data_IF_044044416499
#
_entry.id   IF_044044416499
#
_cell.length_a   1.000
_cell.length_b   1.000
_cell.length_c   1.000
_cell.angle_alpha   90.00
_cell.angle_beta   90.00
_cell.angle_gamma   90.00
#
_symmetry.space_group_name_H-M   'P 1'
#
loop_
_entity.id
_entity.type
_entity.pdbx_description
1 polymer ?
#
# COMPACT_ATOMS: atom_id res chain seq x y z
N UNK A 1 -17.68 -2.15 -16.92
CA UNK A 1 -17.25 -1.87 -17.83
C UNK A 1 -16.90 -0.48 -17.50
N UNK A 2 -15.83 0.03 -18.97
CA UNK A 2 -15.42 1.42 -18.70
C UNK A 2 -16.46 2.01 -19.90
N UNK A 3 -16.77 3.47 -19.36
CA UNK A 3 -17.54 4.09 -19.99
C UNK A 3 -16.81 5.19 -20.72
N UNK A 4 -16.01 5.90 -20.59
CA UNK A 4 -15.16 6.87 -20.86
C UNK A 4 -13.77 7.07 -21.14
N UNK A 5 -13.09 7.16 -21.89
CA UNK A 5 -11.72 7.09 -21.82
C UNK A 5 -10.81 8.24 -21.91
N UNK A 6 -10.26 9.08 -21.61
CA UNK A 6 -9.63 10.31 -21.96
C UNK A 6 -8.09 10.08 -22.04
N UNK A 7 -7.74 10.49 -22.92
CA UNK A 7 -6.03 10.66 -23.33
C UNK A 7 -5.31 12.23 -22.30
N UNK A 8 -5.57 11.72 -21.41
CA UNK A 8 -5.30 13.23 -20.19
C UNK A 8 -4.18 12.37 -18.87
N UNK A 9 -3.29 13.23 -18.60
CA UNK A 9 -2.05 12.73 -17.10
C UNK A 9 -1.64 13.37 -16.62
N UNK A 10 -1.21 13.32 -15.44
CA UNK A 10 -0.45 14.43 -14.69
C UNK A 10 -1.31 14.83 -13.74
N UNK A 11 -0.95 15.88 -12.76
CA UNK A 11 -1.92 16.41 -11.80
C UNK A 11 -3.07 17.29 -12.69
N UNK A 12 -2.93 17.91 -13.88
CA UNK A 12 -3.55 18.32 -14.28
C UNK A 12 -4.98 16.91 -14.48
N UNK A 13 -4.95 15.70 -14.95
CA UNK A 13 -5.92 15.09 -14.75
C UNK A 13 -6.48 15.13 -13.53
N UNK A 14 -6.03 14.87 -12.75
CA UNK A 14 -6.62 14.83 -11.30
C UNK A 14 -7.40 15.70 -10.80
N UNK A 15 -6.99 16.56 -11.23
CA UNK A 15 -7.55 18.21 -11.40
C UNK A 15 -8.88 18.14 -12.12
N UNK A 16 -9.18 17.42 -13.17
CA UNK A 16 -9.93 17.60 -14.36
C UNK A 16 -10.78 16.56 -13.85
N UNK A 17 -10.44 15.64 -13.44
CA UNK A 17 -11.24 14.69 -12.83
C UNK A 17 -11.94 14.92 -11.46
N UNK A 18 -11.77 15.97 -10.45
CA UNK A 18 -12.38 15.97 -9.13
C UNK A 18 -12.63 17.36 -9.47
N UNK A 19 -12.84 18.56 -10.48
CA UNK A 19 -13.56 19.40 -10.16
C UNK A 19 -14.38 19.36 -11.40
N UNK A 20 -14.57 18.26 -12.50
CA UNK A 20 -14.82 18.88 -13.71
C UNK A 20 -14.35 19.71 -14.46
N UNK A 21 -14.59 19.31 -15.75
CA UNK A 21 -14.63 20.57 -16.73
C UNK A 21 -15.45 20.64 -17.94
N UNK A 22 -15.95 20.99 -18.68
CA UNK A 22 -16.80 21.54 -19.64
C UNK A 22 -17.22 19.97 -20.89
N UNK A 23 -16.60 18.92 -20.58
CA UNK A 23 -15.91 17.73 -21.11
C UNK A 23 -16.38 16.91 -20.43
N UNK A 24 -15.58 16.75 -19.37
CA UNK A 24 -15.22 15.73 -18.15
C UNK A 24 -16.27 16.03 -17.12
N UNK A 25 -17.34 15.38 -16.60
CA UNK A 25 -17.75 14.95 -15.42
C UNK A 25 -17.16 14.82 -14.51
N UNK A 26 -17.17 15.53 -13.29
CA UNK A 26 -16.45 15.29 -11.85
C UNK A 26 -16.60 13.97 -11.44
N UNK A 27 -15.73 13.14 -10.57
CA UNK A 27 -15.98 11.58 -10.04
C UNK A 27 -15.86 11.91 -8.71
N UNK A 28 -16.63 11.02 -7.84
CA UNK A 28 -16.34 10.34 -6.46
C UNK A 28 -14.99 9.67 -6.12
N UNK A 29 -14.52 9.41 -6.65
CA UNK A 29 -13.14 8.19 -6.55
C UNK A 29 -12.49 8.25 -8.04
N UNK A 30 -10.79 8.99 -7.34
CA UNK A 30 -9.97 8.70 -8.40
C UNK A 30 -8.74 7.67 -7.46
N UNK A 31 -8.33 6.36 -8.29
CA UNK A 31 -7.82 5.73 -8.05
C UNK A 31 -6.56 5.51 -9.10
N UNK A 32 -5.36 4.63 -8.85
CA UNK A 32 -3.96 4.35 -9.46
C UNK A 32 -3.31 5.14 -9.25
N UNK A 33 -1.78 4.16 -9.54
CA UNK A 33 -0.36 4.96 -9.08
C UNK A 33 -0.27 6.71 -9.91
N UNK A 34 0.89 6.73 -10.01
CA UNK A 34 1.66 8.32 -10.27
C UNK A 34 2.61 8.53 -9.95
N UNK A 35 3.17 9.66 -10.87
CA UNK A 35 4.74 10.68 -10.28
C UNK A 35 3.97 11.28 -9.52
N UNK A 36 5.15 11.79 -8.67
CA UNK A 36 5.12 12.89 -7.45
C UNK A 36 4.25 14.15 -8.03
N UNK A 37 4.09 14.07 -9.11
CA UNK A 37 2.79 15.66 -9.20
C UNK A 37 1.56 14.61 -9.26
N UNK A 38 1.64 13.65 -9.72
CA UNK A 38 -0.10 12.90 -9.57
C UNK A 38 -0.56 12.80 -8.23
N UNK A 39 0.75 12.33 -7.57
CA UNK A 39 0.49 11.57 -5.99
C UNK A 39 0.14 13.03 -5.28
N UNK A 40 0.94 14.30 -5.06
CA UNK A 40 0.58 15.73 -4.74
C UNK A 40 -0.61 16.43 -5.17
N UNK A 41 -1.18 16.13 -6.10
CA UNK A 41 -2.63 16.45 -6.77
C UNK A 41 -3.49 15.82 -5.92
N UNK A 42 -3.71 14.34 -6.05
CA UNK A 42 -3.99 13.61 -5.00
C UNK A 42 -4.60 13.83 -3.51
N UNK A 43 -3.01 14.56 -2.84
CA UNK A 43 -2.78 14.88 -1.32
C UNK A 43 -3.70 15.93 -1.69
N UNK A 44 -3.31 17.49 -2.40
CA UNK A 44 -3.78 18.45 -2.09
C UNK A 44 -5.87 18.06 -2.57
N UNK A 45 -6.27 17.61 -3.46
CA UNK A 45 -7.61 17.34 -3.61
C UNK A 45 -8.65 15.83 -2.78
N UNK A 46 -7.99 15.18 -1.84
CA UNK A 46 -8.44 14.43 -0.99
C UNK A 46 -9.60 15.36 0.16
N UNK A 47 -10.69 15.19 -0.10
CA UNK A 47 -11.87 15.85 0.59
C UNK A 47 -12.63 16.59 -0.56
N UNK A 48 -12.37 17.26 -1.58
CA UNK A 48 -13.07 16.98 -2.55
C UNK A 48 -13.42 15.97 -3.35
N UNK A 49 -12.18 14.96 -3.51
CA UNK A 49 -12.92 13.77 -4.42
C UNK A 49 -12.06 12.89 -3.48
N UNK A 50 -12.27 11.39 -3.27
CA UNK A 50 -12.05 10.29 -2.76
C UNK A 50 -11.02 9.81 -3.54
N UNK A 51 -9.71 9.52 -2.94
CA UNK A 51 -8.47 9.03 -3.13
C UNK A 51 -8.36 7.60 -2.68
N UNK A 52 -7.81 6.18 -3.18
CA UNK A 52 -7.18 5.28 -2.92
C UNK A 52 -6.33 5.64 -1.92
N UNK A 53 -5.10 6.16 -2.28
CA UNK A 53 -3.92 6.77 -1.61
C UNK A 53 -3.06 7.61 -1.84
N UNK A 54 -1.78 7.95 -1.38
CA UNK A 54 -1.15 8.96 -2.01
C UNK A 54 0.22 8.09 -2.46
N UNK A 55 0.75 7.83 -3.27
CA UNK A 55 1.61 7.15 -3.58
C UNK A 55 2.88 7.51 -3.40
N UNK A 56 3.90 6.91 -2.66
CA UNK A 56 5.83 7.16 -2.66
C UNK A 56 6.30 6.28 -3.57
N UNK A 57 7.52 6.44 -3.61
CA UNK A 57 8.58 6.03 -4.82
C UNK A 57 8.23 4.29 -4.33
N UNK A 58 8.86 3.75 -5.34
CA UNK A 58 8.54 2.30 -5.22
C UNK A 58 9.34 1.38 -4.31
N UNK A 59 8.92 0.32 -3.91
CA UNK A 59 9.95 -0.47 -2.31
C UNK A 59 10.10 -1.68 -2.31
N UNK A 60 10.80 -2.48 -2.92
CA UNK A 60 10.90 -4.05 -2.43
C UNK A 60 11.99 -3.99 -0.89
N UNK A 61 11.36 -5.45 -0.30
CA UNK A 61 12.51 -5.70 0.90
C UNK A 61 12.34 -7.51 0.53
N UNK A 62 13.67 -7.90 0.34
CA UNK A 62 13.89 -9.29 0.05
C UNK A 62 14.76 -9.83 1.65
N UNK A 63 13.81 -11.05 2.23
CA UNK A 63 14.50 -11.65 2.92
C UNK A 63 14.90 -13.15 2.42
N UNK A 64 16.48 -13.29 2.67
CA UNK A 64 16.66 -14.36 1.86
C UNK A 64 18.17 -15.34 2.57
N UNK A 65 17.87 -16.16 3.07
CA UNK A 65 18.88 -17.18 3.52
C UNK A 65 19.89 -17.40 2.49
N UNK A 66 20.93 -17.91 3.00
CA UNK A 66 22.22 -17.95 2.39
C UNK A 66 22.07 -19.52 1.15
N UNK A 67 21.26 -19.55 1.29
CA UNK A 67 20.55 -21.07 -0.01
C UNK A 67 20.47 -20.83 -1.50
N UNK A 68 20.17 -19.17 -1.51
CA UNK A 68 19.51 -18.87 -2.50
C UNK A 68 20.89 -18.10 -3.42
N UNK A 69 20.76 -18.23 -5.23
CA UNK A 69 21.57 -17.53 -5.95
C UNK A 69 21.57 -16.40 -6.08
N UNK A 70 22.99 -15.86 -5.35
CA UNK A 70 22.73 -14.11 -5.49
C UNK A 70 22.44 -13.49 -6.84
N UNK A 71 22.52 -14.03 -8.15
CA UNK A 71 22.28 -13.28 -9.22
C UNK A 71 20.35 -13.46 -9.34
N UNK A 72 19.85 -14.44 -8.64
CA UNK A 72 18.05 -14.11 -8.95
C UNK A 72 17.94 -13.34 -7.73
N UNK A 73 18.68 -13.25 -6.29
CA UNK A 73 18.16 -11.98 -5.61
C UNK A 73 18.38 -10.76 -6.14
N UNK A 74 19.81 -10.55 -6.49
CA UNK A 74 20.17 -9.11 -7.45
C UNK A 74 18.86 -8.52 -8.32
N UNK A 75 18.41 -9.75 -9.32
CA UNK A 75 17.69 -9.26 -10.43
C UNK A 75 16.20 -8.96 -9.96
N UNK A 76 15.98 -9.33 -8.29
CA UNK A 76 14.85 -9.15 -7.62
C UNK A 76 14.89 -7.62 -6.88
N UNK A 77 15.96 -7.22 -6.94
CA UNK A 77 16.22 -5.71 -6.18
C UNK A 77 16.57 -4.98 -7.50
N UNK A 78 16.73 -5.27 -8.97
CA UNK A 78 16.64 -4.73 -9.52
C UNK A 78 15.56 -4.86 -10.18
N UNK A 79 14.45 -5.83 -9.98
CA UNK A 79 13.02 -5.05 -10.86
C UNK A 79 12.61 -4.25 -10.01
N UNK A 80 12.95 -3.65 -9.10
CA UNK A 80 12.12 -2.69 -8.02
C UNK A 80 13.03 -1.62 -8.18
N UNK A 81 14.60 -1.67 -8.47
CA UNK A 81 15.48 -0.14 -8.89
C UNK A 81 15.37 0.46 -9.93
N UNK A 82 15.05 0.08 -11.29
CA UNK A 82 14.96 0.31 -12.31
C UNK A 82 13.49 1.09 -12.90
N UNK A 83 12.73 1.05 -11.83
CA UNK A 83 11.29 2.18 -12.00
C UNK A 83 11.36 3.57 -12.13
N UNK A 84 12.44 3.58 -11.09
CA UNK A 84 12.61 5.00 -10.80
C UNK A 84 13.90 5.31 -9.88
N UNK A 85 14.44 6.48 -9.77
CA UNK A 85 15.94 7.13 -9.30
C UNK A 85 15.81 7.13 -7.85
N UNK A 86 14.32 7.46 -7.35
CA UNK A 86 13.91 7.47 -5.87
C UNK A 86 13.40 6.22 -5.45
N UNK A 87 13.34 4.96 -5.72
CA UNK A 87 13.09 3.29 -5.75
C UNK A 87 14.10 2.88 -4.52
N UNK A 88 13.70 2.19 -3.89
CA UNK A 88 14.12 1.59 -2.32
C UNK A 88 14.13 -0.07 -2.84
N UNK A 89 15.37 -0.47 -2.61
CA UNK A 89 15.33 -2.14 -2.88
C UNK A 89 15.96 -2.34 -1.44
N UNK A 90 15.76 -3.22 -1.22
CA UNK A 90 16.70 -3.66 0.66
C UNK A 90 16.53 -5.27 0.35
N UNK A 91 17.90 -5.70 0.77
CA UNK A 91 18.21 -7.47 1.28
C UNK A 91 18.05 -6.93 2.65
N UNK A 92 17.77 -8.35 3.45
CA UNK A 92 18.23 -8.67 4.31
C UNK A 92 18.19 -10.01 4.92
N UNK A 93 19.52 -10.71 5.28
CA UNK A 93 20.51 -12.27 5.05
C UNK A 93 20.75 -12.20 6.39
N UNK A 94 21.19 -13.57 6.70
CA UNK A 94 21.64 -14.22 7.96
C UNK A 94 23.00 -14.61 7.00
N UNK A 95 23.26 -14.67 6.07
CA UNK A 95 24.54 -15.08 5.45
C UNK A 95 25.37 -13.57 4.72
N UNK A 96 26.58 -13.38 5.42
CA UNK A 96 27.37 -12.60 4.92
C UNK A 96 27.97 -13.00 3.76
N UNK A 97 28.29 -13.89 3.53
CA UNK A 97 28.67 -14.68 1.87
C UNK A 97 27.78 -14.37 0.61
N UNK A 98 26.21 -14.41 1.21
CA UNK A 98 25.37 -14.06 -0.01
C UNK A 98 25.15 -12.19 -0.15
N UNK A 99 25.55 -11.81 0.84
CA UNK A 99 25.25 -10.02 0.84
C UNK A 99 26.29 -9.74 -0.16
N UNK A 100 27.46 -10.41 0.10
CA UNK A 100 28.70 -9.86 -0.70
C UNK A 100 28.39 -10.12 -2.11
N UNK A 101 28.16 -11.39 -2.41
CA UNK A 101 27.76 -11.78 -3.76
C UNK A 101 26.81 -11.26 -4.42
N UNK A 102 25.63 -10.89 -3.45
CA UNK A 102 24.51 -10.15 -4.37
C UNK A 102 24.99 -8.62 -4.14
N UNK A 103 25.65 -7.69 -3.82
CA UNK A 103 26.22 -6.39 -3.83
C UNK A 103 27.45 -6.87 -5.37
N UNK A 104 27.93 -7.88 -5.49
CA UNK A 104 28.68 -7.91 -6.67
C UNK A 104 28.09 -8.09 -7.87
N UNK A 105 27.01 -8.65 -7.92
CA UNK A 105 25.83 -9.30 -8.61
C UNK A 105 25.00 -8.12 -8.91
N UNK A 106 24.78 -7.30 -8.01
CA UNK A 106 23.99 -6.20 -8.53
C UNK A 106 24.50 -5.04 -9.35
N UNK A 107 25.59 -5.03 -9.17
CA UNK A 107 26.92 -3.84 -9.60
C UNK A 107 26.89 -4.13 -11.68
N UNK A 108 27.04 -5.87 -11.64
CA UNK A 108 26.79 -6.33 -13.06
C UNK A 108 25.82 -6.38 -13.44
N UNK A 109 24.81 -6.98 -13.27
CA UNK A 109 23.70 -6.43 -13.61
C UNK A 109 22.78 -5.50 -14.23
N UNK A 110 23.10 -4.57 -12.81
CA UNK A 110 22.56 -3.15 -13.09
C UNK A 110 23.72 -2.48 -14.50
N UNK A 111 24.52 -2.59 -14.70
CA UNK A 111 25.21 -2.30 -15.79
C UNK A 111 24.66 -2.88 -17.56
N UNK A 112 24.04 -4.07 -17.27
CA UNK A 112 23.72 -4.67 -18.30
C UNK A 112 22.20 -3.88 -18.60
N UNK A 113 21.84 -3.54 -17.98
CA UNK A 113 20.24 -3.25 -18.41
C UNK A 113 20.27 -1.73 -19.61
N UNK A 114 18.99 -1.89 -19.85
CA UNK A 114 18.65 -0.50 -20.64
C UNK A 114 17.97 0.62 -20.03
N UNK A 115 17.30 0.24 -18.50
CA UNK A 115 17.12 1.45 -17.55
C UNK A 115 18.24 1.68 -16.78
N UNK A 116 19.53 1.07 -17.25
CA UNK A 116 20.84 1.54 -16.01
C UNK A 116 21.10 2.93 -15.42
N UNK A 117 20.27 3.92 -15.55
CA UNK A 117 20.60 5.13 -15.15
C UNK A 117 19.61 5.35 -14.13
N UNK A 118 18.41 4.46 -14.02
CA UNK A 118 17.42 4.56 -13.08
C UNK A 118 18.10 4.03 -11.73
N UNK A 119 18.04 2.32 -12.24
CA UNK A 119 18.67 1.07 -11.66
C UNK A 119 19.63 1.52 -11.03
N UNK A 120 21.33 2.46 -11.20
CA UNK A 120 21.83 2.67 -10.37
C UNK A 120 22.04 4.07 -9.53
N UNK A 121 21.07 4.96 -10.20
CA UNK A 121 20.83 5.85 -8.83
C UNK A 121 19.98 5.62 -8.10
N UNK A 122 19.38 4.49 -8.17
CA UNK A 122 18.17 4.04 -7.31
C UNK A 122 19.10 3.14 -6.06
N UNK A 123 20.08 2.68 -6.91
CA UNK A 123 20.88 1.44 -6.01
C UNK A 123 21.76 2.03 -4.95
N UNK A 124 22.19 3.06 -5.60
CA UNK A 124 23.45 3.66 -5.08
C UNK A 124 22.65 4.96 -3.65
N UNK A 125 21.55 5.29 -3.95
CA UNK A 125 20.96 6.37 -3.42
C UNK A 125 20.65 6.09 -1.94
N UNK A 126 19.91 4.88 -2.36
CA UNK A 126 18.35 4.33 -1.69
C UNK A 126 19.32 2.58 -1.71
N UNK A 127 19.67 1.66 -1.98
CA UNK A 127 19.93 0.21 -1.80
C UNK A 127 20.71 0.05 -0.56
N UNK A 128 20.16 -0.95 0.08
CA UNK A 128 20.58 -1.32 1.39
C UNK A 128 20.90 -2.63 1.86
N UNK A 129 21.82 -3.45 1.82
CA UNK A 129 21.89 -4.80 2.08
C UNK A 129 22.40 -4.71 3.89
N UNK A 130 21.45 -5.66 4.83
CA UNK A 130 21.58 -5.77 6.22
C UNK A 130 21.81 -7.26 6.26
N UNK A 131 22.73 -7.76 7.07
CA UNK A 131 23.19 -8.70 7.99
C UNK A 131 22.60 -8.73 9.26
N UNK A 132 22.23 -10.16 9.63
CA UNK A 132 21.69 -9.97 10.75
C UNK A 132 22.03 -11.58 11.21
N UNK A 133 21.90 -11.99 12.46
CA UNK A 133 22.87 -12.95 12.95
C UNK A 133 21.63 -13.91 12.97
N UNK A 134 20.28 -14.39 12.99
CA UNK A 134 19.02 -15.00 12.32
C UNK A 134 18.73 -14.39 11.90
N UNK A 135 17.70 -15.13 10.94
CA UNK A 135 15.84 -14.51 9.89
C UNK A 135 15.28 -14.20 11.21
N UNK A 136 15.08 -14.87 12.12
CA UNK A 136 14.24 -13.95 13.05
C UNK A 136 14.32 -12.64 13.39
N UNK A 137 15.74 -11.82 13.05
CA UNK A 137 15.71 -10.89 13.40
C UNK A 137 15.44 -9.50 12.37
N UNK A 138 15.28 -10.72 11.52
CA UNK A 138 14.52 -9.73 10.32
C UNK A 138 13.18 -9.61 10.42
N UNK A 139 12.19 -10.35 11.31
CA UNK A 139 10.44 -9.37 11.55
C UNK A 139 10.38 -8.34 11.90
N UNK A 140 11.56 -8.04 12.91
CA UNK A 140 11.32 -6.88 13.89
C UNK A 140 11.06 -5.68 12.59
N UNK A 141 12.68 -5.79 11.66
CA UNK A 141 12.78 -4.51 10.92
C UNK A 141 12.21 -5.16 9.79
N UNK A 142 11.61 -5.80 9.25
CA UNK A 142 10.52 -6.06 7.97
C UNK A 142 9.27 -5.31 8.74
N UNK A 143 8.68 -4.85 9.82
CA UNK A 143 7.29 -4.97 10.18
C UNK A 143 7.78 -3.39 10.74
N UNK A 144 9.19 -2.75 10.68
CA UNK A 144 9.57 -1.63 11.32
C UNK A 144 9.25 -0.55 9.64
N UNK A 145 9.74 -1.43 8.47
CA UNK A 145 9.73 -0.90 7.71
C UNK A 145 8.75 -1.08 6.45
N UNK A 146 8.08 -1.62 6.39
CA UNK A 146 6.41 -2.04 6.01
C UNK A 146 6.36 -1.94 4.87
N UNK A 147 7.57 -2.24 4.05
CA UNK A 147 7.59 -2.37 2.52
C UNK A 147 6.42 -2.49 1.70
N UNK A 148 6.10 -1.66 0.23
CA UNK A 148 5.20 -2.17 -0.30
C UNK A 148 5.51 -4.29 -1.22
N UNK A 149 6.73 -4.20 -1.40
CA UNK A 149 6.56 -5.70 -1.84
C UNK A 149 7.61 -6.21 -0.70
N UNK A 150 7.02 -7.59 -0.20
CA UNK A 150 8.25 -8.03 0.80
C UNK A 150 8.12 -9.51 0.08
N UNK A 151 9.43 -9.70 -0.20
CA UNK A 151 9.63 -11.12 -0.76
C UNK A 151 10.43 -12.04 0.54
N UNK A 152 9.93 -13.02 0.81
CA UNK A 152 10.70 -14.27 1.91
C UNK A 152 11.36 -15.06 1.20
N UNK A 153 12.25 -14.80 0.18
CA UNK A 153 13.07 -16.35 -0.11
C UNK A 153 14.04 -17.03 1.03
N UNK A 154 13.29 -17.76 1.82
CA UNK A 154 13.54 -18.88 2.89
C UNK A 154 13.30 -20.19 2.80
N UNK A 155 13.83 -20.78 3.14
CA UNK A 155 13.51 -22.35 3.65
C UNK A 155 11.88 -22.57 3.67
N UNK A 156 11.83 -21.73 5.13
CA UNK A 156 10.39 -21.87 5.97
C UNK A 156 9.77 -20.33 5.47
N UNK A 157 9.00 -20.12 4.11
CA UNK A 157 8.35 -18.46 4.28
C UNK A 157 7.28 -18.69 4.83
N UNK A 158 6.64 -19.68 4.95
CA UNK A 158 5.28 -19.53 5.86
C UNK A 158 5.26 -19.63 7.22
N UNK A 159 6.40 -19.90 8.10
CA UNK A 159 6.91 -19.99 9.11
C UNK A 159 7.22 -18.47 9.46
N UNK A 160 7.99 -17.98 8.44
CA UNK A 160 8.33 -16.68 9.15
C UNK A 160 7.21 -15.09 8.75
N UNK A 161 6.60 -15.60 7.68
CA UNK A 161 5.53 -14.83 7.03
C UNK A 161 4.23 -15.12 8.67
N UNK A 162 3.82 -15.95 9.23
CA UNK A 162 3.11 -15.72 10.09
C UNK A 162 3.39 -14.82 11.46
N UNK A 163 4.75 -13.87 11.22
CA UNK A 163 4.90 -13.10 11.98
C UNK A 163 5.09 -12.08 11.60
N UNK A 164 4.94 -11.86 10.47
CA UNK A 164 4.52 -10.37 9.54
C UNK A 164 3.32 -9.64 9.68
N UNK A 165 3.55 -8.93 9.75
CA UNK A 165 2.17 -7.40 10.45
C UNK A 165 1.72 -6.50 9.20
N UNK A 166 2.93 -5.43 8.58
CA UNK A 166 2.85 -5.03 7.60
C UNK A 166 3.78 -5.10 6.59
N UNK A 167 3.46 -4.92 5.45
CA UNK A 167 3.50 -5.49 4.23
C UNK A 167 2.89 -4.93 2.79
N UNK A 168 2.93 -4.41 1.95
CA UNK A 168 1.61 -4.58 0.89
C UNK A 168 1.49 -5.53 0.25
N UNK A 169 2.11 -6.11 -0.37
CA UNK A 169 2.21 -7.45 -0.60
C UNK A 169 3.59 -8.72 -0.17
N UNK A 170 3.27 -9.74 -0.14
CA UNK A 170 3.88 -10.53 -0.06
C UNK A 170 4.32 -11.84 -0.59
N UNK A 171 5.47 -12.36 -1.20
CA UNK A 171 5.85 -13.17 -1.99
C UNK A 171 6.67 -14.48 -0.85
N UNK A 172 5.83 -15.66 -1.46
CA UNK A 172 6.49 -16.63 -0.29
C UNK A 172 7.56 -17.56 -1.08
N UNK A 173 8.51 -17.69 -0.71
CA UNK A 173 9.06 -18.82 -1.16
C UNK A 173 10.66 -18.26 -2.58
N UNK A 174 11.23 -18.98 -2.98
CA UNK A 174 12.46 -18.91 -3.82
C UNK A 174 11.93 -18.88 -5.56
N UNK A 175 11.01 -19.43 -5.61
CA UNK A 175 9.89 -19.75 -7.33
C UNK A 175 8.68 -18.37 -7.41
N UNK A 176 9.00 -17.52 -6.17
CA UNK A 176 7.67 -16.28 -6.07
C UNK A 176 8.01 -15.18 -5.95
N UNK A 177 8.63 -14.69 -7.26
CA UNK A 177 9.51 -13.15 -7.99
C UNK A 177 8.24 -12.42 -7.68
N UNK A 178 8.49 -10.93 -7.02
CA UNK A 178 7.87 -9.79 -7.08
C UNK A 178 7.46 -9.51 -8.59
N UNK A 179 8.04 -9.18 -9.60
CA UNK A 179 7.50 -9.26 -10.88
C UNK A 179 6.43 -9.90 -11.24
N UNK A 180 6.17 -11.36 -10.72
CA UNK A 180 4.87 -12.20 -11.15
C UNK A 180 3.91 -11.26 -10.18
N UNK A 181 4.11 -10.59 -9.62
CA UNK A 181 3.03 -9.66 -8.38
C UNK A 181 2.27 -8.84 -9.29
N UNK A 182 3.37 -8.11 -10.27
CA UNK A 182 2.81 -6.77 -11.06
C UNK A 182 1.99 -7.23 -12.54
N UNK A 183 2.34 -8.51 -12.64
CA UNK A 183 1.81 -8.61 -14.01
C UNK A 183 0.89 -9.54 -13.91
N UNK A 184 0.97 -11.14 -13.40
CA UNK A 184 0.16 -12.34 -13.31
C UNK A 184 -0.84 -12.68 -12.43
N UNK A 185 0.14 -12.86 -11.14
CA UNK A 185 -0.14 -13.48 -9.86
C UNK A 185 -2.09 -13.01 -9.53
N UNK A 186 -2.86 -11.78 -10.62
CA UNK A 186 -4.17 -11.55 -9.75
C UNK A 186 -4.26 -10.06 -8.72
N UNK A 187 -3.65 -10.39 -7.85
CA UNK A 187 -3.69 -9.20 -7.58
C UNK A 187 -3.69 -7.97 -7.22
N UNK A 188 -4.26 -6.61 -6.88
CA UNK A 188 -3.89 -5.84 -7.41
C UNK A 188 -2.55 -5.07 -6.93
N UNK A 189 -1.39 -5.00 -8.37
CA UNK A 189 0.00 -3.91 -7.98
C UNK A 189 0.25 -2.81 -7.65
N UNK A 190 -1.42 -1.66 -7.23
CA UNK A 190 -1.31 -0.79 -6.28
C UNK A 190 -1.46 -0.71 -4.66
N UNK A 191 0.03 -0.48 -4.58
CA UNK A 191 0.26 -1.19 -2.92
C UNK A 191 0.56 0.50 -2.37
N UNK A 192 0.70 0.30 -0.85
CA UNK A 192 0.96 1.24 -0.30
C UNK A 192 2.26 1.11 0.21
N UNK A 193 2.91 2.43 -0.08
CA UNK A 193 4.59 2.76 -0.21
C UNK A 193 4.60 3.74 1.06
N UNK A 194 5.79 4.11 1.03
CA UNK A 194 6.24 4.91 2.33
C UNK A 194 5.47 4.37 3.69
N UNK A 195 5.87 3.13 4.24
CA UNK A 195 5.05 2.66 5.22
C UNK A 195 4.00 2.91 5.71
N UNK A 196 3.47 3.13 4.72
CA UNK A 196 1.74 3.10 5.00
C UNK A 196 0.94 1.93 4.92
N UNK A 197 1.63 0.50 4.29
CA UNK A 197 1.11 -0.90 4.61
C UNK A 197 0.63 -1.12 6.20
N UNK A 198 1.08 -0.50 7.11
CA UNK A 198 0.60 -0.23 8.45
C UNK A 198 -0.44 -0.01 9.08
N UNK A 199 -1.03 0.68 7.86
CA UNK A 199 -2.59 1.22 7.92
C UNK A 199 -3.89 1.11 6.84
N UNK A 200 -2.77 0.60 5.17
CA UNK A 200 -3.70 1.11 4.38
C UNK A 200 -3.27 -0.72 3.60
N UNK A 201 -4.20 -0.88 3.49
CA UNK A 201 -4.00 -2.21 2.08
C UNK A 201 -3.89 -1.83 0.59
N UNK A 202 -3.25 -2.77 0.14
CA UNK A 202 -3.40 -2.43 -1.86
C UNK A 202 -5.04 -2.24 -2.06
N UNK A 203 -5.14 -1.59 -3.27
CA UNK A 203 -6.42 -1.26 -4.21
C UNK A 203 -6.66 -2.63 -4.18
N UNK A 204 -8.09 -2.51 -3.89
CA UNK A 204 -9.15 -3.62 -4.23
C UNK A 204 -10.49 -3.56 -4.66
N UNK A 205 -11.18 -4.64 -4.88
CA UNK A 205 -12.58 -4.23 -5.00
C UNK A 205 -13.50 -2.78 -3.68
N UNK A 206 -13.11 -3.23 -2.69
CA UNK A 206 -13.91 -2.39 -1.71
C UNK A 206 -13.20 -0.75 -1.31
N UNK A 207 -12.32 -0.77 -2.02
CA UNK A 207 -11.89 0.90 -2.81
C UNK A 207 -13.03 1.40 -3.63
N UNK A 208 -13.83 0.74 -4.26
CA UNK A 208 -14.99 0.56 -5.24
C UNK A 208 -16.07 1.35 -4.51
N UNK A 209 -16.71 0.57 -3.18
CA UNK A 209 -17.50 0.44 -2.06
C UNK A 209 -17.86 1.26 -1.23
N UNK A 210 -18.80 1.80 -0.57
CA UNK A 210 -19.49 2.87 0.12
C UNK A 210 -20.53 1.95 1.22
N UNK A 211 -19.75 2.00 2.51
CA UNK A 211 -20.53 1.43 3.22
C UNK A 211 -21.50 2.26 4.15
N UNK A 212 -22.86 1.88 3.90
CA UNK A 212 -24.11 2.83 4.34
C UNK A 212 -24.71 2.30 5.80
N UNK A 213 -24.73 2.74 6.91
CA UNK A 213 -25.60 2.36 8.02
C UNK A 213 -27.10 2.61 7.75
N UNK A 214 -27.60 1.26 8.25
CA UNK A 214 -29.48 1.11 7.84
C UNK A 214 -29.96 0.96 9.33
N UNK A 215 -30.39 2.21 9.96
CA UNK A 215 -31.13 1.65 11.26
C UNK A 215 -32.55 1.53 11.05
N UNK A 216 -33.53 0.71 11.44
CA UNK A 216 -34.95 0.68 12.09
C UNK A 216 -35.55 0.54 13.29
N UNK A 217 -36.33 1.11 13.86
CA UNK A 217 -36.71 0.67 14.97
C UNK A 217 -38.23 0.48 14.69
N UNK A 218 -38.91 0.04 15.61
CA UNK A 218 -40.13 -0.25 15.90
C UNK A 218 -40.85 0.35 17.39
N UNK A 219 -41.48 0.45 17.87
CA UNK A 219 -42.31 1.74 18.96
C UNK A 219 -41.59 0.75 19.97
N UNK A 220 -41.49 -0.85 20.33
CA UNK A 220 -41.32 -1.23 21.29
C UNK A 220 -39.50 -1.41 21.69
N UNK A 221 -38.66 -1.61 20.59
CA UNK A 221 -36.99 -1.77 20.09
C UNK A 221 -36.98 -0.14 20.43
N UNK A 222 -37.61 1.10 20.37
CA UNK A 222 -37.13 2.40 20.60
C UNK A 222 -37.40 2.78 22.15
N UNK A 223 -38.81 1.99 22.38
CA UNK A 223 -38.52 1.75 23.95
C UNK A 223 -38.11 1.50 24.62
N UNK A 224 -36.69 0.37 24.20
CA UNK A 224 -35.96 -0.26 25.33
C UNK A 224 -34.44 0.89 25.24
N UNK A 225 -34.33 0.81 23.95
CA UNK A 225 -32.79 1.71 23.69
C UNK A 225 -32.98 3.66 23.80
N UNK A 226 -34.51 3.70 23.76
CA UNK A 226 -34.72 5.10 23.96
C UNK A 226 -34.21 6.14 24.68
N UNK A 227 -34.38 5.41 26.34
CA UNK A 227 -34.11 6.70 27.46
C UNK A 227 -32.46 6.66 27.70
N UNK A 228 -32.11 5.62 27.18
CA UNK A 228 -30.23 5.77 27.44
C UNK A 228 -29.83 6.97 26.53
N UNK A 229 -30.25 7.06 25.09
CA UNK A 229 -30.35 7.89 24.13
C UNK A 229 -30.50 9.10 24.56
N UNK A 230 -31.44 9.63 25.33
CA UNK A 230 -31.90 10.73 25.96
C UNK A 230 -30.71 11.09 26.99
N UNK A 231 -31.19 10.37 27.87
CA UNK A 231 -29.64 10.57 28.86
C UNK A 231 -28.43 10.92 28.41
N UNK A 232 -27.85 10.48 27.25
CA UNK A 232 -26.69 10.58 26.26
C UNK A 232 -26.67 11.82 26.39
N UNK A 233 -27.40 12.24 25.09
CA UNK A 233 -28.02 13.63 24.79
C UNK A 233 -27.95 14.78 25.57
N UNK A 234 -28.43 14.35 26.85
CA UNK A 234 -28.67 15.63 27.81
C UNK A 234 -27.16 15.51 28.29
N UNK A 235 -26.30 14.64 28.89
CA UNK A 235 -25.68 14.89 29.35
C UNK A 235 -24.16 15.82 28.28
N UNK A 236 -24.63 15.50 27.07
CA UNK A 236 -23.54 16.24 25.70
C UNK A 236 -23.91 17.80 25.31
N UNK A 237 -25.35 18.03 26.56
CA UNK A 237 -25.70 19.37 26.35
C UNK A 237 -26.56 19.31 24.90
N UNK A 238 -27.43 18.45 24.49
CA UNK A 238 -27.92 18.47 23.15
C UNK A 238 -29.66 18.01 23.91
N UNK A 239 -29.96 19.20 23.61
CA UNK A 239 -31.35 18.85 24.10
C UNK A 239 -32.63 18.78 23.08
N UNK A 240 -32.65 19.05 22.05
CA UNK A 240 -33.01 18.73 20.26
C UNK A 240 -32.47 17.30 20.23
N UNK A 241 -31.23 16.73 20.68
CA UNK A 241 -31.37 15.10 20.32
C UNK A 241 -32.32 14.54 21.59
N UNK A 242 -32.54 14.90 22.47
CA UNK A 242 -32.95 14.15 23.47
C UNK A 242 -34.59 14.40 23.49
N UNK A 243 -35.47 15.39 23.33
CA UNK A 243 -36.24 15.70 22.50
C UNK A 243 -37.16 15.18 21.60
N UNK A 244 -36.33 15.25 20.42
CA UNK A 244 -36.56 14.14 19.39
C UNK A 244 -36.78 12.65 19.53
N UNK A 245 -36.03 11.97 20.71
CA UNK A 245 -36.63 10.82 20.85
C UNK A 245 -37.48 10.65 22.10
N UNK A 246 -37.61 11.71 22.96
CA UNK A 246 -38.94 11.72 23.81
C UNK A 246 -40.53 11.77 22.91
N UNK A 247 -40.34 12.49 22.25
CA UNK A 247 -41.41 12.66 21.69
C UNK A 247 -41.91 11.25 20.82
N UNK A 248 -41.09 10.58 20.32
CA UNK A 248 -41.34 9.29 20.00
C UNK A 248 -41.55 8.35 20.86
N UNK A 249 -40.79 8.57 21.94
CA UNK A 249 -41.08 7.56 23.38
C UNK A 249 -42.71 7.88 23.73
N UNK A 250 -43.38 8.93 23.68
CA UNK A 250 -44.79 9.41 24.18
C UNK A 250 -45.98 9.45 23.65
N UNK A 251 -45.60 9.15 21.98
CA UNK A 251 -46.24 8.72 21.03
C UNK A 251 -47.05 7.53 20.71
#
# INVERSE_FOLDING_TARGET
GVDEVWRIGGAQAIAALAYGTDRIAPVDVVTGPGNAWVAEAKRQLYGVVGIDMVAGPSEILVIADGENDPAIVAADLLSQAEHDPTSQSILITDSADLARNVEDAVKVQAAALTTRKAAEASWNDHGVIITVADLADAVPLANRLAAEHLQLSVAEPEALFARIRHAGSVFLGRHTPEAVGDYIAGPNHVLPTGRRARFSSGLSVLDFMKRTSFIQLDQASLAKVGPAAVRLAEEEGLPAHAESVRRRLDA
#
